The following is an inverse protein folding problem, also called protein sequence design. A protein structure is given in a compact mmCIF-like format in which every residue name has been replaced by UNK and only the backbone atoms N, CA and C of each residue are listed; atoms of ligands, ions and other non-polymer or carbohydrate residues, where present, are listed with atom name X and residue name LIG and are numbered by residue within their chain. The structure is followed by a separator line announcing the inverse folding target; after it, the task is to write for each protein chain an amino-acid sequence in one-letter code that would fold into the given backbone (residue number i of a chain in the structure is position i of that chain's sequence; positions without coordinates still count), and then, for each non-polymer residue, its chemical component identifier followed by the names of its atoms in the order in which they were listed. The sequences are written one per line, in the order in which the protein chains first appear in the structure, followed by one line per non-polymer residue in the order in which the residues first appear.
data_IF_060058124243
#
_entry.id   IF_060058124243
#
_cell.length_a   1.000
_cell.length_b   1.000
_cell.length_c   1.000
_cell.angle_alpha   90.00
_cell.angle_beta   90.00
_cell.angle_gamma   90.00
#
_symmetry.space_group_name_H-M   'P 1'
#
loop_
_entity.id
_entity.type
_entity.pdbx_description
1 polymer ?
#
# COMPACT_ATOMS: atom_id res chain seq x y z
N UNK A 1 -3.39 -21.25 -7.64
CA UNK A 1 -2.22 -20.48 -7.01
C UNK A 1 -1.71 -19.32 -7.03
N UNK A 2 -1.87 -18.71 -8.48
CA UNK A 2 -2.00 -17.48 -9.12
C UNK A 2 -2.68 -16.57 -8.08
N UNK A 3 -3.60 -17.08 -7.91
CA UNK A 3 -4.21 -16.06 -6.83
C UNK A 3 -3.58 -15.66 -5.54
N UNK A 4 -3.60 -16.56 -4.95
CA UNK A 4 -2.55 -16.57 -4.15
C UNK A 4 -1.43 -15.75 -4.37
N UNK A 5 -0.11 -15.92 -5.11
CA UNK A 5 0.52 -15.44 -5.06
C UNK A 5 0.19 -13.66 -5.58
N UNK A 6 -0.62 -13.15 -6.38
CA UNK A 6 -1.24 -12.15 -6.36
C UNK A 6 -1.74 -11.31 -5.31
N UNK A 7 -2.48 -11.76 -4.49
CA UNK A 7 -2.64 -11.53 -3.01
C UNK A 7 -1.36 -11.16 -2.24
N UNK A 8 -0.39 -12.21 -2.18
CA UNK A 8 0.96 -12.06 -1.40
C UNK A 8 1.62 -11.23 -1.53
N UNK A 9 1.64 -10.34 -3.19
CA UNK A 9 2.75 -9.92 -3.81
C UNK A 9 1.62 -8.25 -3.50
N UNK A 10 0.46 -7.94 -2.90
CA UNK A 10 0.09 -7.15 -3.05
C UNK A 10 0.40 -6.90 -1.78
N UNK A 11 -0.53 -7.99 -0.44
CA UNK A 11 0.42 -7.87 1.28
C UNK A 11 1.76 -7.41 1.52
N UNK A 12 2.70 -8.16 0.82
CA UNK A 12 3.90 -7.51 1.13
C UNK A 12 4.45 -6.01 0.14
N UNK A 13 3.76 -5.67 -0.65
CA UNK A 13 4.07 -4.56 -1.40
C UNK A 13 3.32 -3.32 -0.75
N UNK A 14 1.87 -3.64 -0.21
CA UNK A 14 1.72 -2.84 1.31
C UNK A 14 2.08 -2.24 2.24
N UNK A 15 3.22 -3.43 2.97
CA UNK A 15 3.40 -3.76 3.95
C UNK A 15 4.73 -2.29 4.25
N UNK A 16 5.31 -3.01 2.77
CA UNK A 16 6.79 -2.18 2.44
C UNK A 16 6.48 -0.97 1.70
N UNK A 17 5.28 -0.18 1.09
CA UNK A 17 5.39 1.00 0.65
C UNK A 17 4.41 1.60 1.67
N UNK A 18 3.63 1.29 3.13
CA UNK A 18 3.34 1.92 3.84
C UNK A 18 4.15 2.05 5.18
N UNK A 19 4.60 1.10 5.51
CA UNK A 19 5.87 0.83 6.48
C UNK A 19 6.95 1.30 5.99
N UNK A 20 7.29 1.32 4.94
CA UNK A 20 8.50 2.69 4.35
C UNK A 20 8.22 4.13 4.38
N UNK A 21 6.93 4.36 4.20
CA UNK A 21 6.47 5.98 4.17
C UNK A 21 6.47 6.16 6.02
N UNK A 22 5.95 5.56 6.72
CA UNK A 22 5.61 5.72 8.07
C UNK A 22 7.02 5.47 8.95
N UNK A 23 7.95 4.89 8.53
CA UNK A 23 9.21 4.99 9.31
C UNK A 23 10.05 5.93 8.65
N UNK A 24 9.99 7.02 7.16
CA UNK A 24 10.45 8.19 7.14
C UNK A 24 9.51 9.40 7.62
N UNK A 25 8.28 9.14 8.06
CA UNK A 25 7.32 10.01 8.76
C UNK A 25 7.77 10.35 10.15
N UNK A 26 8.19 9.11 11.05
CA UNK A 26 8.99 8.76 12.01
C UNK A 26 10.09 9.38 12.49
N UNK A 27 10.59 9.76 11.18
CA UNK A 27 11.71 10.00 11.48
C UNK A 27 12.29 11.82 11.07
N UNK A 28 11.24 12.34 10.37
CA UNK A 28 11.39 13.64 10.23
C UNK A 28 10.49 14.34 10.91
N UNK A 29 9.03 14.00 11.07
CA UNK A 29 7.97 14.49 11.68
C UNK A 29 8.11 13.94 12.78
N UNK A 30 8.21 13.25 13.74
CA UNK A 30 8.66 12.56 14.79
C UNK A 30 10.18 12.90 15.34
N UNK A 31 10.90 13.15 14.74
CA UNK A 31 12.37 13.55 15.21
C UNK A 31 12.85 12.45 15.71
N UNK A 32 12.58 11.23 15.61
CA UNK A 32 13.56 9.88 15.68
C UNK A 32 14.41 9.80 15.01
N UNK A 33 15.65 8.64 15.22
CA UNK A 33 16.95 8.65 14.43
C UNK A 33 16.46 8.42 13.08
N UNK A 34 17.40 9.15 12.37
CA UNK A 34 17.51 9.12 10.57
C UNK A 34 17.61 7.80 10.43
N UNK A 35 17.73 6.58 10.78
CA UNK A 35 18.42 5.54 10.33
C UNK A 35 16.82 4.71 10.22
N UNK A 36 16.03 5.35 11.08
CA UNK A 36 14.55 5.24 10.21
C UNK A 36 13.75 5.82 9.06
N UNK A 37 14.80 6.78 8.73
CA UNK A 37 14.76 7.52 7.49
C UNK A 37 15.45 6.25 6.04
N UNK A 38 16.56 5.80 6.34
CA UNK A 38 17.32 5.05 6.15
C UNK A 38 16.64 3.77 5.44
N UNK A 39 16.08 3.15 6.65
CA UNK A 39 15.13 1.98 6.51
C UNK A 39 13.91 1.85 6.13
N UNK A 40 13.46 3.49 6.42
CA UNK A 40 11.92 3.63 5.19
C UNK A 40 12.47 3.63 3.54
N UNK A 41 13.47 4.28 3.15
CA UNK A 41 13.98 4.28 1.73
C UNK A 41 14.10 2.94 1.11
N UNK A 42 14.82 2.01 2.21
CA UNK A 42 15.30 0.43 1.73
C UNK A 42 13.39 0.11 1.57
N UNK A 43 12.96 0.25 2.34
CA UNK A 43 11.68 -0.55 2.49
C UNK A 43 10.87 -0.16 0.80
N UNK A 44 10.74 1.37 0.89
CA UNK A 44 10.20 1.81 -0.55
C UNK A 44 10.99 1.35 -2.12
N UNK A 45 12.07 1.33 -1.81
CA UNK A 45 12.51 0.44 -3.28
C UNK A 45 12.25 -0.87 -3.15
N UNK A 46 12.26 -1.90 -2.08
CA UNK A 46 11.80 -3.30 -1.83
C UNK A 46 10.26 -3.01 -3.06
N UNK A 47 9.59 -2.13 -2.02
CA UNK A 47 8.39 -2.15 -2.73
C UNK A 47 8.20 -1.83 -4.22
N UNK A 48 8.77 -1.05 -4.50
CA UNK A 48 9.07 -0.55 -6.39
C UNK A 48 9.58 -2.03 -7.19
N UNK A 49 10.52 -2.92 -6.56
CA UNK A 49 10.65 -4.68 -6.86
C UNK A 49 10.19 -5.28 -7.05
N UNK A 50 8.80 -5.38 -5.61
CA UNK A 50 8.16 -6.04 -5.59
C UNK A 50 7.12 -6.16 -6.89
N UNK A 51 6.74 -4.97 -6.71
CA UNK A 51 5.60 -4.58 -8.38
C UNK A 51 5.75 -4.57 -9.28
N UNK A 52 6.76 -5.44 -9.25
CA UNK A 52 7.56 -5.64 -10.84
C UNK A 52 6.87 -7.48 -10.77
N UNK A 53 6.97 -8.01 -9.87
CA UNK A 53 6.49 -9.31 -9.95
C UNK A 53 5.27 -9.71 -10.41
N UNK A 54 4.61 -8.76 -9.92
CA UNK A 54 2.91 -8.64 -11.07
C UNK A 54 2.70 -9.75 -12.03
N UNK A 55 2.29 -10.31 -12.14
CA UNK A 55 1.83 -11.07 -13.74
C UNK A 55 1.34 -10.05 -14.66
N UNK A 56 0.56 -9.25 -14.01
CA UNK A 56 0.01 -7.84 -15.08
C UNK A 56 1.11 -7.34 -15.87
N UNK A 57 0.92 -6.78 -16.81
CA UNK A 57 2.65 -6.09 -17.65
C UNK A 57 2.29 -4.75 -17.75
N UNK A 58 0.92 -4.55 -17.59
CA UNK A 58 0.65 -2.97 -17.81
C UNK A 58 0.76 -2.34 -16.09
N UNK A 59 1.73 -2.09 -16.44
CA UNK A 59 2.19 -0.69 -15.30
C UNK A 59 1.46 0.07 -14.87
N UNK A 60 0.80 0.71 -15.46
CA UNK A 60 -0.24 1.20 -15.17
C UNK A 60 -1.33 1.08 -13.90
N UNK A 61 -2.43 -0.31 -14.51
CA UNK A 61 -3.04 -0.85 -14.63
C UNK A 61 -2.50 -1.41 -12.36
N UNK A 62 -1.65 -1.84 -12.40
CA UNK A 62 -0.59 -2.54 -11.11
C UNK A 62 -0.88 -1.58 -10.19
N UNK A 63 -0.49 -0.15 -10.86
CA UNK A 63 0.18 1.08 -10.04
C UNK A 63 -1.80 1.33 -9.62
N UNK A 64 -2.32 1.29 -10.45
CA UNK A 64 -3.95 1.81 -10.14
C UNK A 64 -4.51 0.52 -8.74
N UNK A 65 -4.15 -0.41 -8.82
CA UNK A 65 -4.94 -1.52 -7.97
C UNK A 65 -4.10 -1.02 -6.87
N UNK A 66 -2.78 -0.77 -6.66
CA UNK A 66 -1.91 -1.13 -4.97
C UNK A 66 -2.32 0.58 -4.63
N UNK A 67 -2.36 1.53 -5.45
CA UNK A 67 -3.28 2.95 -5.18
C UNK A 67 -4.32 2.88 -4.51
N UNK A 68 -5.41 2.31 -4.51
CA UNK A 68 -6.48 2.27 -3.93
C UNK A 68 -6.00 1.03 -3.00
N UNK A 69 -5.59 0.16 -2.89
CA UNK A 69 -4.92 -0.57 -1.72
C UNK A 69 -4.59 -0.17 -0.64
N UNK A 70 -3.58 0.87 -1.24
CA UNK A 70 -2.73 1.98 -0.36
C UNK A 70 -3.50 2.99 0.67
N UNK A 71 -4.33 3.08 0.07
CA UNK A 71 -5.54 3.87 0.77
C UNK A 71 -6.26 3.34 2.15
N UNK A 72 -6.83 2.09 1.84
CA UNK A 72 -7.22 0.97 2.80
C UNK A 72 -6.20 0.52 3.68
N UNK A 73 -5.17 0.57 3.49
CA UNK A 73 -3.96 -0.32 4.06
C UNK A 73 -3.27 1.31 5.13
N UNK A 74 -3.51 2.17 4.30
CA UNK A 74 -3.04 3.54 5.39
C UNK A 74 -3.91 3.55 6.45
N UNK A 75 -4.97 3.40 6.28
CA UNK A 75 -6.21 3.92 7.82
C UNK A 75 -5.71 2.56 8.58
N UNK A 76 -5.76 1.43 7.86
CA UNK A 76 -5.76 -0.02 8.94
C UNK A 76 -3.96 0.43 9.84
N UNK A 77 -3.32 0.98 9.35
CA UNK A 77 -1.75 0.81 9.87
C UNK A 77 -2.07 1.78 10.57
N UNK A 78 -2.71 3.63 10.17
CA UNK A 78 -2.64 4.08 11.43
C UNK A 78 -4.06 3.58 12.51
N UNK A 79 -4.78 3.09 12.69
CA UNK A 79 -5.67 2.30 13.83
C UNK A 79 -4.39 1.18 14.65
N UNK A 80 -3.91 0.80 13.91
CA UNK A 80 -2.70 -0.45 14.85
C UNK A 80 -1.85 0.16 15.23
N UNK A 81 -1.06 1.41 14.37
CA UNK A 81 0.20 1.54 14.89
C UNK A 81 0.16 3.23 15.47
N UNK A 82 -0.82 3.90 14.98
CA UNK A 82 -0.70 5.36 15.80
C UNK A 82 -2.14 5.40 16.49
N UNK A 83 -2.67 4.44 16.82
CA UNK A 83 -4.19 4.82 17.59
C UNK A 83 -5.06 5.80 16.72
N UNK A 84 -4.76 5.93 15.77
CA UNK A 84 -5.66 7.05 14.69
C UNK A 84 -7.35 6.12 14.63
N UNK A 85 -8.23 7.16 15.07
CA UNK A 85 -10.03 6.57 14.97
C UNK A 85 -10.63 7.11 13.68
N UNK A 86 -10.56 6.06 12.37
CA UNK A 86 -11.39 6.59 11.21
C UNK A 86 -12.54 6.98 11.22
N UNK A 87 -13.21 8.58 10.93
CA UNK A 87 -14.42 8.79 10.74
C UNK A 87 -15.33 8.13 9.87
N UNK A 88 -16.48 8.03 9.88
CA UNK A 88 -17.27 7.60 8.63
C UNK A 88 -16.65 7.74 7.17
N UNK A 89 -16.49 9.27 7.12
CA UNK A 89 -15.78 9.46 5.87
C UNK A 89 -15.00 9.30 5.26
N UNK A 90 -13.51 8.41 6.25
CA UNK A 90 -12.50 7.79 5.89
C UNK A 90 -13.03 6.20 5.27
N UNK A 91 -14.19 5.70 6.13
CA UNK A 91 -13.92 4.22 5.76
C UNK A 91 -15.40 4.79 4.51
N UNK A 92 -15.57 5.36 4.26
CA UNK A 92 -16.78 5.98 2.58
C UNK A 92 -16.05 5.73 1.92
N UNK A 93 -14.82 6.42 2.03
CA UNK A 93 -13.43 6.66 1.11
C UNK A 93 -12.56 5.54 0.76
N UNK A 94 -12.39 4.92 1.95
CA UNK A 94 -11.58 3.27 1.33
C UNK A 94 -12.28 2.40 0.67
N UNK A 95 -13.87 2.39 1.38
CA UNK A 95 -14.73 1.45 0.81
C UNK A 95 -14.91 2.02 -1.11
N UNK A 96 -14.75 2.92 -1.12
CA UNK A 96 -15.09 3.42 -2.72
C UNK A 96 -13.90 3.45 -3.52
N UNK A 97 -12.68 3.08 -2.77
CA UNK A 97 -11.19 3.17 -3.30
C UNK A 97 -11.22 1.46 -3.61
N UNK A 98 -11.82 0.65 -2.34
CA UNK A 98 -11.79 -0.75 -2.58
C UNK A 98 -12.01 -1.18 -3.76
N UNK A 99 -13.88 -0.84 -3.94
CA UNK A 99 -14.57 -0.94 -5.05
C UNK A 99 -13.91 -0.52 -6.69
N UNK A 100 -13.25 0.53 -6.70
CA UNK A 100 -12.32 0.85 -7.53
C UNK A 100 -11.19 -0.09 -7.66
N UNK A 101 -10.58 -0.96 -7.31
CA UNK A 101 -9.56 -1.73 -7.08
C UNK A 101 -10.40 -2.96 -7.61
N UNK A 102 -11.33 -3.52 -7.11
CA UNK A 102 -12.26 -4.71 -7.63
C UNK A 102 -12.64 -4.63 -9.28
N UNK A 103 -13.18 -3.40 -9.83
CA UNK A 103 -13.27 -3.24 -10.99
C UNK A 103 -12.15 -3.31 -11.80
N UNK A 104 -11.14 -2.75 -11.52
CA UNK A 104 -9.77 -3.01 -12.25
C UNK A 104 -9.42 -3.97 -12.18
N UNK A 105 -9.38 -4.72 -11.31
CA UNK A 105 -8.86 -6.01 -11.15
C UNK A 105 -9.37 -7.67 -11.61
N UNK A 106 -10.97 -7.07 -11.54
CA UNK A 106 -11.93 -8.17 -12.43
C UNK A 106 -12.31 -8.19 -13.11
N UNK A 107 -12.67 -7.13 -14.02
CA UNK A 107 -13.45 -6.60 -14.86
C UNK A 107 -12.49 -7.14 -16.23
N UNK A 108 -13.14 -7.82 -17.39
CA UNK A 108 -12.06 -8.64 -18.35
C UNK A 108 -11.84 -7.23 -19.10
N UNK A 109 -10.37 -7.56 -19.53
CA UNK A 109 -9.46 -6.63 -20.65
C UNK A 109 -9.36 -7.13 -21.86
N UNK A 110 -9.82 -6.11 -22.35
CA UNK A 110 -9.72 -6.53 -23.89
C UNK A 110 -8.38 -5.93 -24.63
#
# INVERSE_FOLDING_TARGET
MTTIRIAALFLVAAIAEIGGCWLIWQAVREHRSWWLAVGGMVALAAYGLVATAQPDSHFGRVLAAYGGIFVAGSLAWGVVFDGFRPSRWDLAGAAICLLGVGVIMLAPHH
#
